data_IF_201491228757
#
_entry.id   IF_201491228757
#
_cell.length_a   1.000
_cell.length_b   1.000
_cell.length_c   1.000
_cell.angle_alpha   90.00
_cell.angle_beta   90.00
_cell.angle_gamma   90.00
#
_symmetry.space_group_name_H-M   'P 1'
#
loop_
_entity.id
_entity.type
_entity.pdbx_description
1 polymer ?
#
# COMPACT_ATOMS: atom_id res chain seq x y z
N UNK A 1 -4.87 19.16 11.30
CA UNK A 1 -3.51 18.31 10.07
C UNK A 1 -2.84 19.51 10.51
N UNK A 2 -1.45 18.46 10.67
CA UNK A 2 -0.16 18.64 11.01
C UNK A 2 0.81 18.23 9.75
N UNK A 3 0.48 19.29 8.84
CA UNK A 3 1.66 19.03 7.22
C UNK A 3 2.84 18.59 7.97
N UNK A 4 3.58 18.73 8.95
CA UNK A 4 5.09 18.47 9.10
C UNK A 4 4.89 17.00 9.25
N UNK A 5 3.92 16.24 9.90
CA UNK A 5 3.52 15.02 10.10
C UNK A 5 3.83 14.29 9.19
N UNK A 6 3.60 14.64 7.31
CA UNK A 6 3.58 13.99 6.70
C UNK A 6 4.79 14.37 6.08
N UNK A 7 5.89 15.23 6.74
CA UNK A 7 7.21 14.66 5.88
C UNK A 7 8.26 14.60 6.80
N UNK A 8 8.08 14.31 7.98
CA UNK A 8 9.03 13.81 9.28
C UNK A 8 9.17 12.53 9.22
N UNK A 9 10.43 11.75 9.25
CA UNK A 9 10.83 10.39 9.35
C UNK A 9 10.00 9.81 10.39
N UNK A 10 9.39 8.79 10.29
CA UNK A 10 9.21 8.05 10.89
C UNK A 10 9.55 6.34 10.95
N UNK A 11 9.99 6.08 12.41
CA UNK A 11 10.80 5.08 12.26
C UNK A 11 9.83 4.29 12.70
N UNK A 12 9.93 2.82 12.21
CA UNK A 12 8.76 1.34 12.43
C UNK A 12 9.44 1.37 14.02
N UNK A 13 8.07 1.08 14.49
CA UNK A 13 8.09 0.45 16.33
C UNK A 13 6.98 -0.80 15.86
N UNK A 14 7.55 -1.38 17.46
CA UNK A 14 6.11 -2.07 17.77
C UNK A 14 5.81 -3.28 16.50
N UNK A 15 4.92 -3.52 16.10
CA UNK A 15 4.64 -4.74 15.18
C UNK A 15 4.40 -4.14 14.08
N UNK A 16 4.94 -3.14 13.78
CA UNK A 16 4.50 -2.29 12.98
C UNK A 16 5.26 -2.55 11.52
N UNK A 17 6.27 -3.65 11.08
CA UNK A 17 7.20 -4.03 10.25
C UNK A 17 6.24 -5.45 9.69
N UNK A 18 5.41 -6.06 10.99
CA UNK A 18 4.90 -7.45 10.46
C UNK A 18 3.61 -6.68 9.78
N UNK A 19 2.76 -5.25 9.98
CA UNK A 19 1.72 -5.18 9.48
C UNK A 19 1.94 -4.37 8.32
N UNK A 20 3.00 -3.93 7.87
CA UNK A 20 3.70 -3.54 6.75
C UNK A 20 3.92 -4.93 5.44
N UNK A 21 4.50 -6.02 6.22
CA UNK A 21 4.62 -6.98 5.20
C UNK A 21 3.13 -7.72 5.52
N UNK A 22 2.36 -8.15 6.35
CA UNK A 22 1.12 -8.12 5.60
C UNK A 22 -0.19 -7.48 4.71
N UNK A 23 -0.15 -6.14 5.04
CA UNK A 23 -0.81 -4.94 3.81
C UNK A 23 -0.36 -4.95 2.39
N UNK A 24 1.71 -5.32 2.09
CA UNK A 24 2.40 -5.81 0.69
C UNK A 24 1.80 -7.23 0.89
N UNK A 25 1.76 -7.96 1.26
CA UNK A 25 1.17 -9.35 0.71
C UNK A 25 -0.31 -9.71 0.25
N UNK A 26 -0.88 -9.12 1.13
CA UNK A 26 -2.09 -8.65 0.68
C UNK A 26 -2.77 -8.08 -1.10
N UNK A 27 -2.06 -6.86 -0.76
CA UNK A 27 -1.50 -5.81 -2.17
C UNK A 27 -1.28 -6.81 -3.41
N UNK A 28 -0.25 -7.29 -3.08
CA UNK A 28 0.23 -8.50 -4.15
C UNK A 28 -0.33 -9.49 -4.36
N UNK A 29 -1.35 -9.99 -3.89
CA UNK A 29 -2.04 -10.81 -4.00
C UNK A 29 -3.41 -10.76 -4.99
N UNK A 30 -3.53 -9.33 -4.67
CA UNK A 30 -5.07 -8.61 -6.05
C UNK A 30 -4.36 -8.24 -6.77
N UNK A 31 -2.66 -7.86 -6.81
CA UNK A 31 -2.34 -7.50 -8.21
C UNK A 31 -2.19 -8.31 -9.16
N UNK A 32 -1.68 -9.63 -8.54
CA UNK A 32 -1.47 -11.27 -9.26
C UNK A 32 -2.63 -11.41 -10.36
N UNK A 33 -4.34 -11.43 -8.75
CA UNK A 33 -5.68 -11.93 -9.81
C UNK A 33 -5.55 -11.02 -10.70
N UNK A 34 -5.45 -10.07 -10.52
CA UNK A 34 -5.80 -8.56 -11.62
C UNK A 34 -5.19 -9.20 -13.00
N UNK A 35 -3.79 -9.36 -13.22
CA UNK A 35 -2.73 -9.61 -14.07
C UNK A 35 -3.47 -11.20 -14.95
N UNK A 36 -3.96 -11.78 -14.07
CA UNK A 36 -4.36 -13.24 -14.22
C UNK A 36 -5.64 -13.62 -15.06
N UNK A 37 -6.60 -12.64 -14.26
CA UNK A 37 -7.90 -12.62 -15.04
C UNK A 37 -8.32 -11.47 -15.82
N UNK A 38 -7.49 -10.15 -15.14
CA UNK A 38 -7.98 -9.57 -16.74
C UNK A 38 -7.43 -9.34 -18.04
N UNK A 39 -7.91 -8.82 -19.05
CA UNK A 39 -7.26 -9.07 -20.61
C UNK A 39 -6.19 -7.60 -20.08
N UNK A 40 -5.35 -7.66 -20.92
CA UNK A 40 -4.06 -6.39 -21.23
C UNK A 40 -5.15 -5.70 -21.72
N UNK A 41 -4.88 -4.29 -20.98
CA UNK A 41 -5.67 -2.98 -21.34
C UNK A 41 -5.28 -2.13 -20.03
N UNK A 42 -5.70 -0.59 -20.46
CA UNK A 42 -5.37 0.45 -19.65
C UNK A 42 -6.21 -0.04 -18.06
N UNK A 43 -7.27 0.00 -18.36
CA UNK A 43 -8.14 -0.51 -17.12
C UNK A 43 -7.23 -1.36 -16.15
N UNK A 44 -6.62 -2.44 -16.85
CA UNK A 44 -5.56 -3.17 -16.03
C UNK A 44 -4.45 -2.84 -15.60
N UNK A 45 -3.99 -2.11 -16.01
CA UNK A 45 -3.08 -1.23 -15.41
C UNK A 45 -3.68 -0.52 -14.10
N UNK A 46 -4.60 0.08 -14.55
CA UNK A 46 -5.02 1.48 -13.93
C UNK A 46 -5.45 0.73 -12.55
N UNK A 47 -5.97 -0.51 -12.46
CA UNK A 47 -5.85 -1.41 -11.25
C UNK A 47 -5.01 -1.66 -10.95
N UNK A 48 -3.83 -2.04 -11.45
CA UNK A 48 -2.83 -2.36 -10.68
C UNK A 48 -1.96 -1.35 -10.25
N UNK A 49 -2.30 0.06 -10.75
CA UNK A 49 -1.55 1.32 -9.85
C UNK A 49 -2.56 1.72 -8.68
N UNK A 50 -3.91 1.56 -8.47
CA UNK A 50 -4.67 1.68 -7.62
C UNK A 50 -4.85 1.26 -6.33
N UNK A 51 -4.42 -0.58 -6.96
CA UNK A 51 -3.80 -1.58 -5.67
C UNK A 51 -2.86 -0.80 -5.06
N UNK A 52 -1.43 -0.65 -5.66
CA UNK A 52 -0.33 0.27 -5.45
C UNK A 52 -0.30 1.55 -4.32
N UNK A 53 -1.42 2.42 -4.99
CA UNK A 53 -2.04 3.41 -4.25
C UNK A 53 -2.37 3.01 -2.53
N UNK A 54 -3.58 2.79 -2.63
CA UNK A 54 -3.97 1.61 -1.32
C UNK A 54 -2.94 1.17 -0.58
N UNK A 55 -2.44 0.17 -1.22
CA UNK A 55 -0.89 -0.02 0.15
C UNK A 55 0.00 0.75 0.58
N UNK A 56 0.04 1.86 -0.30
CA UNK A 56 1.47 2.90 -0.08
C UNK A 56 0.66 3.59 0.77
N UNK A 57 -0.83 4.24 1.00
CA UNK A 57 -1.79 4.99 1.66
C UNK A 57 -2.01 4.26 2.95
N UNK A 58 -2.03 2.80 3.03
CA UNK A 58 -2.66 2.05 4.14
C UNK A 58 -1.07 2.24 4.94
N UNK A 59 0.12 1.77 4.47
CA UNK A 59 1.44 1.68 5.23
C UNK A 59 1.33 3.37 5.92
N UNK A 60 1.46 4.60 5.06
CA UNK A 60 1.49 5.47 5.74
C UNK A 60 0.43 6.06 6.65
N UNK A 61 -0.67 5.34 6.51
CA UNK A 61 -1.74 5.80 8.06
C UNK A 61 -0.70 4.93 9.01
N UNK A 62 -0.21 3.57 9.31
CA UNK A 62 0.71 3.06 10.19
C UNK A 62 1.84 3.92 11.10
N UNK A 63 2.61 4.86 9.89
CA UNK A 63 3.73 5.11 9.50
C UNK A 63 3.46 6.49 10.54
N UNK A 64 2.71 7.15 9.96
CA UNK A 64 1.92 8.94 10.17
C UNK A 64 1.60 8.66 11.77
N UNK A 65 0.49 7.75 11.95
CA UNK A 65 -0.84 8.14 13.01
C UNK A 65 0.28 7.33 13.82
N UNK A 66 0.43 6.60 14.06
CA UNK A 66 0.85 5.77 15.42
C UNK A 66 2.53 6.25 16.13
#
# INVERSE_FOLDING_TARGET
>A
MNIDNFFRYHPPKGDQAERYIKIRAAARVLAETIVETCPESEDRDMAIRKVREAMMTANAAIAVNE
#
